data_IF_058448502228
#
_entry.id   IF_058448502228
#
_cell.length_a   1.000
_cell.length_b   1.000
_cell.length_c   1.000
_cell.angle_alpha   90.00
_cell.angle_beta   90.00
_cell.angle_gamma   90.00
#
_symmetry.space_group_name_H-M   'P 1'
#
loop_
_entity.id
_entity.type
_entity.pdbx_description
1 polymer ?
#
# COMPACT_ATOMS: atom_id res chain seq x y z
N UNK A 1 -11.35 40.18 22.61
CA UNK A 1 -11.63 40.05 21.04
C UNK A 1 -9.70 40.96 20.69
N UNK A 2 -9.44 39.91 20.44
CA UNK A 2 -7.97 40.27 19.90
C UNK A 2 -7.37 38.93 18.99
N UNK A 3 -7.30 39.68 17.90
CA UNK A 3 -6.93 38.81 16.52
C UNK A 3 -5.56 38.06 17.15
N UNK A 4 -5.28 36.98 17.39
CA UNK A 4 -4.48 36.21 17.18
C UNK A 4 -4.05 35.88 15.58
N UNK A 5 -2.77 36.53 14.73
CA UNK A 5 -1.99 36.14 13.40
C UNK A 5 -1.90 35.16 13.33
N UNK A 6 -1.65 34.65 12.06
CA UNK A 6 -1.30 33.53 11.63
C UNK A 6 0.65 33.37 12.19
N UNK A 7 0.86 34.31 12.31
CA UNK A 7 2.32 34.08 12.42
C UNK A 7 2.45 33.46 14.02
N UNK A 8 1.70 33.35 15.07
CA UNK A 8 2.23 32.70 16.07
C UNK A 8 1.86 30.85 16.13
N UNK A 9 1.12 30.69 15.15
CA UNK A 9 0.40 29.43 14.73
C UNK A 9 1.71 28.51 14.28
N UNK A 10 2.81 29.42 13.36
CA UNK A 10 3.66 28.63 13.10
C UNK A 10 4.51 29.04 14.04
N UNK A 11 5.00 29.91 14.74
CA UNK A 11 6.30 29.69 15.96
C UNK A 11 5.62 28.51 16.69
N UNK A 12 4.40 28.81 16.85
CA UNK A 12 4.60 27.48 18.03
C UNK A 12 4.62 25.86 17.92
N UNK A 13 4.45 25.78 16.31
CA UNK A 13 4.51 24.36 15.33
C UNK A 13 5.99 24.72 15.84
N UNK A 14 6.94 25.58 15.17
CA UNK A 14 8.34 25.04 14.78
C UNK A 14 9.00 25.06 16.57
N UNK A 15 8.50 25.21 17.40
CA UNK A 15 9.21 25.14 18.75
C UNK A 15 8.51 24.14 19.59
N UNK A 16 7.23 22.96 18.94
CA UNK A 16 7.29 21.77 19.31
C UNK A 16 8.13 20.76 18.56
N UNK A 17 8.37 21.51 17.34
CA UNK A 17 9.37 19.76 16.56
C UNK A 17 10.73 20.47 17.26
N UNK A 18 11.18 21.69 17.37
CA UNK A 18 12.37 21.97 18.34
C UNK A 18 12.46 21.45 19.24
N UNK A 19 11.76 20.92 20.15
CA UNK A 19 11.71 20.43 21.48
C UNK A 19 11.80 19.19 21.23
N UNK A 20 10.77 18.19 20.25
CA UNK A 20 11.61 16.63 19.92
C UNK A 20 12.85 16.36 18.89
N UNK A 21 12.92 17.27 18.39
CA UNK A 21 14.57 17.34 18.18
C UNK A 21 15.49 17.51 19.83
N UNK A 22 15.23 18.54 20.37
CA UNK A 22 16.85 18.85 21.46
C UNK A 22 16.40 17.23 22.41
N UNK A 23 15.24 16.57 22.42
CA UNK A 23 15.28 15.49 23.38
C UNK A 23 15.93 14.27 22.90
N UNK A 24 16.61 14.21 21.61
CA UNK A 24 17.30 12.91 21.00
C UNK A 24 18.97 13.35 20.71
N UNK A 25 19.21 14.58 21.33
CA UNK A 25 20.91 15.01 21.34
C UNK A 25 21.14 15.07 22.66
N UNK A 26 20.82 14.56 23.61
CA UNK A 26 21.74 14.63 24.90
C UNK A 26 21.63 13.38 25.47
N UNK A 27 22.58 12.27 25.38
CA UNK A 27 22.81 11.55 26.03
C UNK A 27 24.10 11.15 24.95
N UNK A 28 24.88 11.77 25.55
CA UNK A 28 26.91 11.18 25.37
C UNK A 28 27.04 10.38 26.49
N UNK A 29 27.07 9.19 25.83
CA UNK A 29 27.68 8.17 27.05
C UNK A 29 28.79 7.59 25.86
N UNK A 30 29.96 8.34 26.96
CA UNK A 30 31.43 7.44 27.18
C UNK A 30 31.12 6.38 27.18
N UNK A 31 31.61 5.18 26.03
CA UNK A 31 32.19 4.33 26.22
C UNK A 31 33.58 3.70 26.36
N UNK A 32 34.61 3.08 27.42
CA UNK A 32 35.84 2.64 26.72
C UNK A 32 36.28 1.94 25.62
N UNK A 33 37.19 2.62 24.67
CA UNK A 33 37.81 1.85 23.48
C UNK A 33 38.94 0.58 24.55
N UNK A 34 38.14 -0.61 24.44
CA UNK A 34 39.53 -1.67 24.53
C UNK A 34 38.79 -2.94 25.11
N UNK A 35 39.05 -4.18 23.95
CA UNK A 35 38.95 -5.43 23.85
C UNK A 35 38.86 -6.29 22.90
N UNK A 36 39.86 -6.53 22.00
CA UNK A 36 40.11 -7.04 21.08
C UNK A 36 40.23 -8.11 21.87
N UNK A 37 39.72 -9.80 21.47
CA UNK A 37 40.12 -10.87 21.73
C UNK A 37 39.89 -11.58 20.74
N UNK A 38 41.30 -11.96 19.75
CA UNK A 38 41.08 -13.17 19.07
C UNK A 38 40.60 -14.66 19.88
N UNK A 39 40.10 -15.58 19.33
CA UNK A 39 39.50 -16.65 18.95
C UNK A 39 38.27 -17.47 18.14
N UNK A 40 39.23 -18.30 17.55
CA UNK A 40 39.13 -19.57 16.66
C UNK A 40 37.36 -19.97 16.11
N UNK A 41 37.81 -20.02 14.71
CA UNK A 41 36.86 -20.68 14.01
C UNK A 41 36.54 -21.95 14.75
N UNK A 42 35.26 -22.39 14.82
CA UNK A 42 34.60 -23.74 14.95
C UNK A 42 33.45 -23.79 14.22
N UNK A 43 33.62 -24.72 12.97
CA UNK A 43 32.46 -24.92 12.27
C UNK A 43 31.13 -25.89 12.93
N UNK A 44 30.09 -24.99 12.73
CA UNK A 44 29.13 -26.24 13.56
C UNK A 44 28.10 -25.83 12.70
N UNK A 45 27.62 -26.99 11.37
CA UNK A 45 26.70 -27.06 10.52
C UNK A 45 25.44 -27.74 11.57
N UNK A 46 24.12 -26.49 11.62
CA UNK A 46 23.48 -27.00 12.52
C UNK A 46 22.51 -26.63 11.61
N UNK A 47 21.52 -26.83 10.92
CA UNK A 47 20.38 -26.53 10.04
C UNK A 47 19.10 -26.44 10.86
N UNK A 48 19.12 -24.71 12.00
CA UNK A 48 17.89 -24.73 12.30
C UNK A 48 17.04 -24.16 11.58
N UNK A 49 15.84 -24.85 11.00
CA UNK A 49 14.96 -24.06 9.95
C UNK A 49 14.15 -23.39 10.99
N UNK A 50 14.62 -21.89 11.51
CA UNK A 50 13.43 -21.18 12.20
C UNK A 50 12.10 -20.97 11.00
N UNK A 51 11.04 -22.04 11.45
CA UNK A 51 9.98 -21.95 11.18
C UNK A 51 9.26 -20.66 11.97
N UNK A 52 9.15 -19.99 11.71
CA UNK A 52 8.59 -18.42 12.27
C UNK A 52 7.01 -18.69 11.93
N UNK A 53 6.01 -19.15 13.55
CA UNK A 53 4.89 -19.45 13.41
C UNK A 53 4.24 -18.22 12.74
N UNK A 54 4.01 -17.90 11.63
CA UNK A 54 3.16 -16.81 10.87
C UNK A 54 1.63 -16.43 11.85
N UNK A 55 2.31 -15.60 12.70
CA UNK A 55 0.93 -15.21 13.75
C UNK A 55 0.35 -13.85 12.77
N UNK A 56 -1.26 -14.44 12.64
CA UNK A 56 -1.50 -13.47 11.51
C UNK A 56 -1.81 -12.04 12.69
N UNK A 57 -0.63 -11.08 12.83
CA UNK A 57 -0.91 -9.77 13.75
C UNK A 57 -2.02 -9.20 12.96
N UNK A 58 -2.58 -8.63 14.47
CA UNK A 58 -3.35 -7.99 14.31
C UNK A 58 -3.29 -6.95 14.49
N UNK A 59 -4.12 -5.55 14.36
CA UNK A 59 -4.08 -4.14 14.17
C UNK A 59 -5.52 -3.64 14.97
N UNK A 60 -5.82 -3.70 16.47
CA UNK A 60 -6.77 -2.98 16.70
C UNK A 60 -6.57 -1.23 17.12
N UNK A 61 -7.11 -0.53 16.43
CA UNK A 61 -7.33 0.97 16.76
C UNK A 61 -8.44 1.42 16.86
N UNK A 62 -8.79 2.51 18.32
CA UNK A 62 -9.58 3.46 18.58
C UNK A 62 -8.97 4.71 18.54
N UNK A 63 -9.65 5.35 17.83
CA UNK A 63 -9.20 6.90 18.01
C UNK A 63 -10.43 8.24 17.61
N UNK A 64 -10.69 8.94 18.60
CA UNK A 64 -11.14 9.94 18.77
C UNK A 64 -10.41 11.64 18.92
N UNK A 65 -10.18 11.71 17.63
CA UNK A 65 -9.39 13.20 18.06
C UNK A 65 -10.38 14.21 17.51
N UNK A 66 -9.97 15.41 18.11
CA UNK A 66 -10.96 16.81 18.08
C UNK A 66 -9.85 18.00 17.66
N UNK A 67 -10.27 18.55 16.67
CA UNK A 67 -9.30 19.59 15.96
C UNK A 67 -10.11 20.86 15.94
N UNK A 68 -10.23 22.08 15.98
CA UNK A 68 -11.12 22.86 15.60
C UNK A 68 -11.78 22.69 14.79
N UNK A 69 -11.64 22.05 13.29
CA UNK A 69 -11.87 22.18 11.80
C UNK A 69 -12.02 21.23 11.31
N UNK A 70 -11.52 19.31 12.28
CA UNK A 70 -11.33 18.62 11.90
C UNK A 70 -11.40 17.63 13.12
N UNK A 71 -12.30 16.52 12.38
CA UNK A 71 -12.62 15.02 13.86
C UNK A 71 -12.16 14.34 13.48
N UNK A 72 -11.52 12.98 13.83
CA UNK A 72 -10.59 11.67 13.65
C UNK A 72 -11.74 10.69 14.15
N UNK A 73 -12.25 10.24 13.69
CA UNK A 73 -13.05 8.99 14.33
C UNK A 73 -12.84 7.79 13.72
N UNK A 74 -11.90 7.22 14.65
CA UNK A 74 -11.57 5.84 13.58
C UNK A 74 -11.90 4.34 14.56
N UNK A 75 -12.40 3.94 14.06
CA UNK A 75 -12.06 2.26 14.41
C UNK A 75 -12.22 1.32 13.77
N UNK A 76 -10.40 0.70 13.81
CA UNK A 76 -9.90 -0.81 13.02
C UNK A 76 -9.75 -1.65 13.94
N UNK A 77 -9.99 -2.94 13.13
CA UNK A 77 -9.91 -4.17 13.75
C UNK A 77 -9.08 -4.81 12.21
N UNK A 78 -8.02 -5.09 12.12
CA UNK A 78 -7.91 -5.66 10.60
C UNK A 78 -6.52 -6.50 10.69
N UNK A 79 -7.15 -7.69 10.41
CA UNK A 79 -5.22 -8.46 10.13
C UNK A 79 -4.09 -7.64 9.41
N UNK A 80 -3.06 -7.87 10.29
CA UNK A 80 -1.80 -7.19 9.51
C UNK A 80 -1.10 -8.13 8.67
N UNK A 81 -1.45 -8.37 7.33
CA UNK A 81 -0.76 -9.37 6.32
C UNK A 81 -1.02 -8.59 4.77
N UNK A 82 -0.13 -8.58 4.65
CA UNK A 82 0.34 -7.80 3.10
C UNK A 82 0.64 -6.57 3.06
N UNK A 83 0.10 -6.02 2.04
CA UNK A 83 0.17 -4.20 2.38
C UNK A 83 -1.28 -3.74 2.59
N UNK A 84 -1.58 -2.80 3.49
CA UNK A 84 -3.33 -2.37 3.47
C UNK A 84 -3.04 -0.60 3.32
N UNK A 85 -3.53 -0.34 2.59
CA UNK A 85 -3.38 0.81 1.93
C UNK A 85 -4.58 1.58 2.82
N UNK A 86 -4.37 3.15 3.22
CA UNK A 86 -5.18 3.76 3.36
C UNK A 86 -5.26 5.07 2.36
N UNK A 87 -6.95 5.07 1.61
CA UNK A 87 -7.36 5.97 1.03
C UNK A 87 -8.30 6.78 0.96
N UNK A 88 -8.15 7.85 0.15
CA UNK A 88 -9.54 8.93 0.64
C UNK A 88 -8.68 10.37 0.09
N UNK A 89 -9.89 11.22 -0.07
CA UNK A 89 -9.54 12.41 -0.73
C UNK A 89 -8.66 13.22 0.72
N UNK A 90 -7.81 14.08 -0.51
CA UNK A 90 -7.35 15.26 0.44
C UNK A 90 -7.99 15.74 1.87
N UNK A 91 -6.88 15.79 3.40
CA UNK A 91 -7.93 16.36 3.88
C UNK A 91 -8.72 14.99 5.12
N UNK A 92 -8.77 14.21 4.33
CA UNK A 92 -9.27 13.03 5.37
C UNK A 92 -9.10 12.46 6.54
N UNK A 93 -7.91 12.60 6.87
CA UNK A 93 -7.38 12.27 7.79
C UNK A 93 -5.99 11.07 7.76
N UNK A 94 -5.61 10.61 6.85
CA UNK A 94 -5.19 9.97 6.35
C UNK A 94 -3.66 9.96 7.01
N UNK A 95 -3.09 11.13 6.69
CA UNK A 95 -1.23 11.31 7.69
C UNK A 95 -2.04 11.53 8.81
N UNK A 96 -2.98 12.52 10.20
CA UNK A 96 -3.26 12.12 11.11
C UNK A 96 -3.48 10.54 11.85
N UNK A 97 -4.31 9.97 10.70
CA UNK A 97 -4.40 8.27 11.32
C UNK A 97 -2.94 7.51 11.25
N UNK A 98 -2.42 7.93 10.27
CA UNK A 98 -0.69 7.15 10.41
C UNK A 98 -0.05 8.15 11.80
N UNK A 99 -0.18 9.30 12.13
CA UNK A 99 0.46 9.89 13.21
C UNK A 99 0.54 9.19 14.53
N UNK A 100 -1.18 8.90 14.87
CA UNK A 100 -1.66 8.41 16.15
C UNK A 100 -0.67 7.48 15.87
N UNK A 101 -1.22 6.15 15.04
CA UNK A 101 -0.91 4.64 15.00
C UNK A 101 0.67 4.35 15.25
N UNK A 102 1.70 5.38 14.56
CA UNK A 102 3.26 5.43 15.01
C UNK A 102 3.83 6.21 16.44
N UNK A 103 2.64 6.73 17.22
CA UNK A 103 2.59 7.76 18.28
C UNK A 103 3.27 8.67 18.32
N UNK A 104 3.23 9.78 17.22
CA UNK A 104 3.65 10.90 17.00
C UNK A 104 2.50 12.10 17.48
N UNK A 105 1.64 11.52 17.33
CA UNK A 105 0.47 11.87 17.89
C UNK A 105 -0.71 11.29 19.02
N UNK A 106 -0.67 11.63 19.95
CA UNK A 106 -1.25 11.11 20.98
C UNK A 106 -2.93 11.49 21.05
N UNK A 107 -3.83 10.52 20.71
CA UNK A 107 -5.03 10.94 20.74
C UNK A 107 -5.63 10.49 22.35
N UNK A 108 -6.46 11.42 22.76
CA UNK A 108 -7.21 11.21 23.69
C UNK A 108 -8.23 9.89 23.82
N UNK A 109 -8.15 9.59 24.51
CA UNK A 109 -9.37 8.39 24.88
C UNK A 109 -8.41 6.69 23.97
N UNK A 110 -7.43 7.07 23.35
CA UNK A 110 -6.95 6.11 22.52
C UNK A 110 -6.75 5.01 23.15
N UNK A 111 -7.01 3.68 21.44
CA UNK A 111 -6.69 2.64 22.37
C UNK A 111 -5.90 2.18 20.74
N UNK A 112 -4.50 1.67 21.14
CA UNK A 112 -3.49 0.96 20.15
C UNK A 112 -3.02 -0.47 20.46
N UNK A 113 -3.02 -1.94 19.86
CA UNK A 113 -2.62 -3.41 19.42
C UNK A 113 -2.20 -3.55 18.90
N UNK A 114 -1.02 -4.08 18.32
CA UNK A 114 -0.15 -4.92 17.26
C UNK A 114 -0.47 -5.87 18.00
N UNK A 115 -0.47 -7.06 17.32
CA UNK A 115 -0.91 -8.53 17.70
C UNK A 115 -1.17 -8.71 19.14
N UNK A 116 -0.36 -9.10 20.05
CA UNK A 116 -0.23 -8.79 21.44
C UNK A 116 0.24 -7.62 22.23
N UNK A 117 0.79 -7.23 21.59
CA UNK A 117 1.18 -5.95 21.91
C UNK A 117 0.81 -4.38 22.37
N UNK A 118 -0.19 -3.97 23.24
CA UNK A 118 -0.47 -2.46 23.78
C UNK A 118 0.53 -1.54 23.45
N UNK A 119 0.05 -0.43 22.28
CA UNK A 119 0.81 0.39 22.43
C UNK A 119 0.50 1.51 23.10
N UNK A 120 -0.91 2.14 22.82
CA UNK A 120 -1.77 2.67 23.69
C UNK A 120 -2.51 2.31 24.60
N UNK A 121 -3.03 2.63 25.36
CA UNK A 121 -4.67 2.73 26.23
C UNK A 121 -4.94 3.77 27.68
N UNK A 122 -5.26 4.32 26.85
CA UNK A 122 -5.43 5.71 27.80
C UNK A 122 -6.02 5.38 29.38
N UNK A 123 -6.95 4.28 29.13
CA UNK A 123 -7.99 3.95 30.58
C UNK A 123 -6.85 3.36 31.49
N UNK A 124 -5.68 2.97 30.86
CA UNK A 124 -4.75 2.63 31.93
C UNK A 124 -3.38 3.43 32.10
N UNK A 125 -3.60 3.87 31.73
CA UNK A 125 -2.81 5.25 31.43
C UNK A 125 -1.74 4.85 30.89
N UNK A 126 -1.26 4.12 29.70
CA UNK A 126 -0.48 3.25 29.16
C UNK A 126 -0.11 4.09 27.51
N UNK A 127 0.84 4.51 27.33
CA UNK A 127 1.36 5.08 26.08
C UNK A 127 2.55 5.13 25.81
N UNK A 128 3.34 3.88 25.27
CA UNK A 128 4.34 3.22 24.69
C UNK A 128 4.78 4.55 23.97
N UNK A 129 6.15 5.44 24.50
CA UNK A 129 6.76 6.27 23.12
C UNK A 129 7.22 6.01 22.12
N UNK A 130 7.40 6.60 20.97
CA UNK A 130 7.94 6.29 19.85
C UNK A 130 9.52 5.16 19.26
N UNK A 131 9.95 5.63 20.23
CA UNK A 131 11.12 4.99 20.12
C UNK A 131 11.02 3.46 20.77
N UNK A 132 9.81 2.70 21.35
CA UNK A 132 9.49 1.44 21.92
C UNK A 132 8.57 0.92 20.89
N UNK A 133 7.94 1.71 20.39
CA UNK A 133 7.10 1.26 19.20
C UNK A 133 7.42 0.44 18.20
N UNK A 134 7.50 -0.71 18.07
CA UNK A 134 8.39 -1.74 16.89
C UNK A 134 7.74 -1.63 15.49
N UNK A 135 7.25 -0.15 15.25
CA UNK A 135 6.88 0.62 14.24
C UNK A 135 8.00 1.80 13.66
N UNK A 136 7.66 1.91 12.16
CA UNK A 136 8.78 3.16 11.38
C UNK A 136 8.00 3.67 10.35
N UNK A 137 7.85 5.20 10.51
CA UNK A 137 7.37 5.66 9.31
C UNK A 137 8.39 6.38 8.33
N UNK A 138 7.97 6.39 7.31
CA UNK A 138 8.97 6.85 5.81
C UNK A 138 7.68 8.56 5.94
N UNK A 139 8.00 9.53 5.86
CA UNK A 139 7.38 10.60 5.57
C UNK A 139 7.17 10.60 4.06
N UNK A 140 6.93 12.03 3.52
CA UNK A 140 6.82 12.16 2.12
C UNK A 140 8.01 12.74 1.90
N UNK A 141 8.22 13.65 2.99
CA UNK A 141 9.90 14.19 3.13
C UNK A 141 10.85 12.88 3.43
N UNK A 142 11.67 12.45 2.73
CA UNK A 142 12.42 11.70 3.24
C UNK A 142 13.30 12.22 4.77
N UNK A 143 13.73 12.84 5.04
CA UNK A 143 14.20 13.61 5.94
C UNK A 143 15.58 12.98 6.96
N UNK A 144 16.41 12.61 5.91
CA UNK A 144 17.40 12.24 5.75
C UNK A 144 18.10 13.30 6.65
N UNK A 145 19.41 12.79 7.40
CA UNK A 145 20.25 13.46 7.63
C UNK A 145 21.39 14.02 7.01
N UNK A 146 21.24 15.59 7.04
CA UNK A 146 22.21 16.01 5.70
C UNK A 146 24.09 16.03 5.72
N UNK A 147 24.18 15.87 6.82
CA UNK A 147 25.79 15.76 7.14
C UNK A 147 26.44 14.74 7.15
N UNK A 148 25.07 13.21 6.74
CA UNK A 148 25.95 11.78 7.19
C UNK A 148 26.02 11.46 5.34
N UNK A 149 26.63 10.62 5.02
CA UNK A 149 26.11 9.92 3.56
C UNK A 149 25.38 8.74 3.70
N UNK A 150 25.24 8.25 2.37
CA UNK A 150 23.86 6.86 2.48
C UNK A 150 23.71 6.18 3.61
N UNK A 151 25.61 5.36 3.48
CA UNK A 151 26.00 4.27 4.50
C UNK A 151 25.94 4.81 6.26
N UNK A 152 26.11 5.83 6.35
CA UNK A 152 25.71 6.92 7.64
C UNK A 152 24.22 6.75 7.74
N UNK A 153 23.25 7.41 7.09
CA UNK A 153 22.25 7.12 7.13
C UNK A 153 21.35 5.90 7.53
N UNK A 154 22.00 5.03 6.62
CA UNK A 154 21.64 3.60 6.57
C UNK A 154 21.60 3.13 8.28
N UNK A 155 22.88 3.09 9.02
CA UNK A 155 23.19 2.35 9.59
C UNK A 155 22.77 3.19 11.04
N UNK A 156 22.40 4.28 10.78
CA UNK A 156 21.93 4.95 12.26
C UNK A 156 20.85 4.77 13.25
N UNK A 157 19.67 4.07 12.75
CA UNK A 157 19.07 3.25 13.05
C UNK A 157 19.62 2.12 13.92
N UNK A 158 20.78 0.99 12.99
CA UNK A 158 20.64 0.01 12.84
C UNK A 158 21.68 -0.63 13.78
N UNK A 159 22.23 0.25 14.49
CA UNK A 159 23.59 0.78 15.40
C UNK A 159 22.99 0.70 16.95
N UNK A 160 21.67 1.79 16.86
CA UNK A 160 20.91 1.66 18.19
C UNK A 160 19.61 1.03 18.43
N UNK A 161 19.76 -0.45 17.69
CA UNK A 161 18.78 -1.22 17.82
C UNK A 161 19.73 -2.43 18.77
N UNK A 162 19.23 -3.52 20.06
CA UNK A 162 19.80 -4.34 20.88
C UNK A 162 20.23 -5.21 19.41
N UNK A 163 21.44 -6.05 19.45
CA UNK A 163 22.02 -7.16 19.04
C UNK A 163 20.73 -8.24 18.29
N UNK A 164 19.98 -8.53 19.49
CA UNK A 164 19.32 -9.78 19.38
C UNK A 164 17.56 -9.41 18.47
N UNK A 165 17.90 -7.92 18.15
CA UNK A 165 16.52 -7.22 17.27
C UNK A 165 17.36 -7.19 16.37
N UNK A 166 18.06 -7.14 15.71
CA UNK A 166 18.52 -7.43 14.18
C UNK A 166 17.92 -8.94 13.56
N UNK A 167 16.65 -8.62 12.53
CA UNK A 167 16.37 -9.52 12.35
C UNK A 167 16.64 -8.85 10.51
N UNK A 168 17.00 -8.26 10.00
CA UNK A 168 17.21 -7.80 8.64
C UNK A 168 18.72 -7.41 8.53
N UNK A 169 19.47 -8.16 7.45
CA UNK A 169 20.48 -8.24 7.36
C UNK A 169 20.80 -6.56 6.35
N UNK A 170 22.15 -6.01 6.34
CA UNK A 170 22.29 -4.88 5.97
C UNK A 170 22.45 -5.30 4.44
N UNK A 171 23.24 -6.22 4.13
CA UNK A 171 23.60 -5.90 2.65
C UNK A 171 22.00 -6.65 1.33
N UNK A 172 20.98 -7.16 2.55
CA UNK A 172 19.61 -7.59 1.44
C UNK A 172 18.84 -6.62 1.62
N UNK A 173 19.23 -5.62 2.39
CA UNK A 173 18.13 -4.19 2.25
C UNK A 173 18.92 -3.43 1.16
N UNK A 174 20.53 -2.93 0.88
CA UNK A 174 21.29 -2.49 0.04
C UNK A 174 20.40 -2.88 -1.18
N UNK A 175 20.75 -4.42 -1.37
CA UNK A 175 20.33 -4.88 -2.80
C UNK A 175 18.96 -5.19 -3.20
N UNK A 176 17.86 -5.08 -2.31
CA UNK A 176 16.72 -4.82 -2.35
C UNK A 176 16.20 -3.72 -2.77
N UNK A 177 17.27 -2.81 -2.29
CA UNK A 177 16.98 -1.04 -2.72
C UNK A 177 17.57 -0.97 -3.84
N UNK A 178 19.02 -1.36 -4.07
CA UNK A 178 19.53 -1.34 -5.24
C UNK A 178 20.58 0.15 -5.14
N UNK A 179 20.62 0.21 -3.99
CA UNK A 179 21.53 1.50 -3.68
C UNK A 179 22.94 1.35 -3.23
N UNK A 180 23.74 0.12 -3.63
CA UNK A 180 24.91 0.04 -3.27
C UNK A 180 26.32 0.94 -4.13
N UNK A 181 25.28 1.54 -5.02
CA UNK A 181 26.45 2.63 -5.83
C UNK A 181 26.44 3.79 -5.16
N UNK A 182 25.72 3.84 -4.38
CA UNK A 182 25.02 5.02 -3.56
C UNK A 182 25.65 5.41 -2.17
N UNK A 183 26.23 4.68 -1.64
CA UNK A 183 26.40 4.03 -0.16
C UNK A 183 27.37 5.30 0.07
N UNK A 184 28.16 5.81 -0.52
CA UNK A 184 29.28 6.84 -0.22
C UNK A 184 29.11 8.35 -0.40
N UNK A 185 28.21 8.54 -1.99
CA UNK A 185 27.52 9.52 -1.62
C UNK A 185 26.84 10.70 -0.49
N UNK A 186 27.31 11.38 -0.66
CA UNK A 186 26.02 12.57 0.02
C UNK A 186 24.89 12.87 -0.62
N UNK A 187 23.85 12.93 0.69
CA UNK A 187 22.06 13.20 0.73
C UNK A 187 21.86 14.12 -0.36
N UNK A 188 22.57 15.59 -0.28
CA UNK A 188 22.40 16.63 -1.36
C UNK A 188 23.11 16.04 -3.26
N UNK A 189 23.59 15.12 -3.12
CA UNK A 189 23.39 14.51 -4.45
C UNK A 189 22.71 13.46 -5.21
N UNK A 190 21.92 13.60 -4.31
CA UNK A 190 20.56 11.45 -4.84
C UNK A 190 19.95 12.89 -5.32
N UNK A 191 19.35 12.12 -6.36
CA UNK A 191 17.92 12.38 -6.45
C UNK A 191 16.55 12.27 -5.60
N UNK A 192 15.38 12.99 -5.53
CA UNK A 192 14.23 12.44 -4.60
C UNK A 192 14.27 11.11 -4.46
N UNK A 193 13.88 10.23 -4.98
CA UNK A 193 14.03 8.78 -5.41
C UNK A 193 14.97 7.85 -4.76
N UNK A 194 16.08 8.58 -5.19
CA UNK A 194 17.26 7.84 -4.18
C UNK A 194 17.01 8.40 -2.65
N UNK A 195 16.69 9.31 -2.60
CA UNK A 195 17.02 9.79 -0.90
C UNK A 195 15.57 8.93 -0.48
N UNK A 196 14.10 8.72 -1.18
CA UNK A 196 13.71 7.88 -0.61
C UNK A 196 13.25 6.58 -0.58
N UNK A 197 14.14 6.19 -1.28
CA UNK A 197 15.02 4.32 -1.18
C UNK A 197 15.88 4.66 0.15
N UNK A 198 17.02 5.45 0.47
CA UNK A 198 17.56 5.76 1.79
C UNK A 198 16.49 5.50 2.74
N UNK A 199 15.42 6.45 3.01
CA UNK A 199 14.78 6.92 3.82
C UNK A 199 13.64 5.61 4.21
N UNK A 200 13.36 4.47 3.45
CA UNK A 200 12.58 3.29 3.95
C UNK A 200 13.72 2.26 3.88
N UNK A 201 15.14 2.15 3.49
CA UNK A 201 16.35 1.37 3.84
C UNK A 201 16.94 1.64 5.68
N UNK A 202 16.97 3.20 5.73
CA UNK A 202 16.91 3.71 7.23
C UNK A 202 15.98 2.92 8.12
N UNK A 203 15.02 3.03 7.95
CA UNK A 203 13.24 2.68 8.57
C UNK A 203 13.58 1.04 8.59
N UNK A 204 13.83 0.21 7.75
CA UNK A 204 13.53 -1.47 7.11
C UNK A 204 14.76 -1.85 8.21
N UNK A 205 16.31 -1.22 8.34
CA UNK A 205 17.82 -1.49 8.88
C UNK A 205 16.88 -1.60 10.86
N UNK A 206 15.97 -1.06 11.32
CA UNK A 206 15.76 -1.16 12.89
C UNK A 206 14.89 -2.29 12.84
N UNK A 207 14.77 -3.38 11.59
CA UNK A 207 13.59 -4.43 12.22
C UNK A 207 11.99 -4.04 12.62
N UNK A 208 11.91 -3.41 12.03
CA UNK A 208 9.99 -2.84 12.22
C UNK A 208 9.45 -4.11 12.47
N UNK A 209 8.05 -4.39 12.94
CA UNK A 209 6.96 -5.16 12.93
C UNK A 209 6.05 -4.53 12.03
N UNK A 210 5.77 -3.43 11.81
CA UNK A 210 5.31 -2.51 10.65
C UNK A 210 5.36 -1.41 10.52
N UNK A 211 5.72 -0.88 9.10
CA UNK A 211 6.45 -0.10 8.23
C UNK A 211 4.75 0.60 7.89
N UNK A 212 5.19 1.79 7.86
CA UNK A 212 4.16 3.48 7.86
C UNK A 212 4.62 4.03 6.54
N UNK A 213 3.93 4.00 5.84
CA UNK A 213 4.48 4.75 4.25
C UNK A 213 2.95 6.32 4.10
N UNK A 214 3.88 7.31 4.03
CA UNK A 214 2.94 8.49 4.31
C UNK A 214 2.96 9.20 2.61
N UNK A 215 2.36 8.89 1.58
CA UNK A 215 2.50 9.69 0.24
C UNK A 215 4.09 9.52 -0.30
N UNK A 216 4.66 8.17 -0.25
CA UNK A 216 6.28 7.82 0.01
C UNK A 216 6.63 8.53 -1.33
N UNK A 217 5.92 9.13 -2.35
CA UNK A 217 6.32 9.31 -4.13
C UNK A 217 5.44 10.04 -4.51
N UNK A 218 4.88 10.84 -3.72
CA UNK A 218 3.83 12.06 -4.25
C UNK A 218 4.88 13.33 -5.10
N UNK A 219 6.19 13.62 -4.38
CA UNK A 219 7.44 14.28 -5.42
C UNK A 219 8.20 13.62 -6.41
N UNK A 220 7.38 12.11 -7.11
CA UNK A 220 7.77 11.67 -8.47
C UNK A 220 7.06 11.51 -8.96
N UNK A 221 7.15 11.60 -10.37
CA UNK A 221 6.80 11.70 -11.82
C UNK A 221 6.04 10.34 -11.72
N UNK A 222 5.22 10.40 -12.76
CA UNK A 222 4.36 8.77 -13.40
C UNK A 222 5.11 8.04 -13.69
N UNK A 223 5.99 8.44 -14.43
CA UNK A 223 7.05 6.87 -15.20
C UNK A 223 8.17 6.55 -13.70
N UNK A 224 8.83 7.37 -12.54
CA UNK A 224 9.11 6.93 -11.79
C UNK A 224 8.59 6.20 -10.83
N UNK A 225 7.48 6.51 -10.76
CA UNK A 225 6.37 6.13 -9.32
C UNK A 225 5.86 4.52 -9.92
N UNK A 226 6.30 3.71 -11.44
CA UNK A 226 5.93 3.40 -12.05
C UNK A 226 6.97 1.99 -11.52
N UNK A 227 8.66 2.34 -11.63
CA UNK A 227 9.30 1.53 -11.51
C UNK A 227 9.62 1.54 -9.94
N UNK A 228 8.80 2.54 -8.85
CA UNK A 228 9.02 2.12 -7.51
C UNK A 228 7.92 1.23 -6.89
N UNK A 229 6.70 0.99 -7.64
CA UNK A 229 5.84 0.67 -6.55
C UNK A 229 5.89 -0.98 -6.84
N UNK A 230 6.51 -1.57 -8.18
CA UNK A 230 6.99 -3.07 -8.25
C UNK A 230 8.09 -3.13 -6.86
N UNK A 231 8.68 -1.85 -7.15
CA UNK A 231 9.85 -2.12 -5.41
C UNK A 231 8.99 -2.68 -4.32
N UNK A 232 8.32 -1.93 -4.04
CA UNK A 232 7.28 -2.23 -2.38
C UNK A 232 6.94 -3.32 -2.39
N UNK A 233 6.44 -4.03 -3.41
CA UNK A 233 5.60 -5.51 -3.25
C UNK A 233 6.83 -6.26 -3.12
N UNK A 234 8.52 -6.17 -3.84
CA UNK A 234 8.79 -7.02 -3.54
C UNK A 234 9.67 -7.26 -2.27
N UNK A 235 9.63 -5.74 -1.66
CA UNK A 235 10.50 -5.19 -0.22
C UNK A 235 9.94 -6.14 0.55
N UNK A 236 7.81 -6.34 0.58
CA UNK A 236 7.06 -6.81 1.46
C UNK A 236 7.18 -8.13 1.20
N UNK A 237 7.43 -8.89 -0.09
CA UNK A 237 7.80 -9.89 -0.18
C UNK A 237 9.06 -10.95 0.30
N UNK A 238 9.89 -9.81 0.14
CA UNK A 238 11.34 -10.85 0.45
C UNK A 238 11.29 -10.73 2.08
N UNK A 239 10.69 -9.38 2.80
CA UNK A 239 10.85 -8.95 4.59
C UNK A 239 9.82 -9.72 5.20
N UNK A 240 8.48 -9.82 4.56
CA UNK A 240 7.38 -10.14 5.30
C UNK A 240 6.85 -9.33 6.46
N UNK A 241 7.44 -7.80 5.87
CA UNK A 241 6.66 -7.01 6.85
C UNK A 241 5.28 -6.59 6.36
N UNK A 242 4.59 -6.35 7.32
CA UNK A 242 3.47 -5.75 6.72
C UNK A 242 3.75 -4.14 6.74
N UNK A 243 3.01 -3.86 5.23
CA UNK A 243 3.02 -2.03 5.35
C UNK A 243 1.43 -1.88 5.37
N UNK A 244 1.49 -0.45 6.21
CA UNK A 244 0.29 0.61 5.64
C UNK A 244 0.95 1.92 4.78
N UNK A 245 0.35 1.80 3.66
CA UNK A 245 0.33 3.04 2.55
C UNK A 245 -0.46 3.80 2.26
N UNK A 246 -0.12 5.39 2.64
CA UNK A 246 -1.55 6.24 2.40
C UNK A 246 -0.88 6.62 1.39
N UNK A 247 -2.28 6.90 0.12
CA UNK A 247 -2.00 7.65 -1.22
C UNK A 247 -3.28 8.01 -1.36
N UNK A 248 -3.35 9.30 -2.47
CA UNK A 248 -4.43 9.68 -3.25
C UNK A 248 -4.57 8.87 -4.50
N UNK A 249 -3.75 8.40 -4.80
CA UNK A 249 -3.72 8.04 -6.51
C UNK A 249 -4.55 6.94 -6.17
N UNK A 250 -5.23 6.24 -6.87
CA UNK A 250 -6.16 4.87 -7.18
C UNK A 250 -5.18 4.22 -8.06
N UNK A 251 -4.20 4.73 -9.05
CA UNK A 251 -3.45 3.38 -9.98
C UNK A 251 -2.66 2.51 -8.74
N UNK A 252 -1.76 3.48 -7.88
CA UNK A 252 -0.77 3.19 -6.37
C UNK A 252 -1.35 2.14 -5.60
N UNK A 253 -2.75 2.58 -5.71
CA UNK A 253 -3.56 1.53 -4.64
C UNK A 253 -3.85 0.11 -5.29
N UNK A 254 -3.91 0.30 -6.51
CA UNK A 254 -4.27 -1.09 -7.59
C UNK A 254 -2.77 -1.78 -7.52
N UNK A 255 -1.98 -1.35 -7.83
CA UNK A 255 -0.71 -2.11 -7.91
C UNK A 255 -0.31 -2.80 -6.57
N UNK A 256 -0.62 -2.00 -5.70
CA UNK A 256 0.18 -2.05 -4.34
C UNK A 256 -0.54 -2.92 -3.45
N UNK A 257 -2.10 -2.45 -3.23
CA UNK A 257 -2.65 -3.21 -1.70
C UNK A 257 -3.62 -4.43 -2.08
N UNK A 258 -3.47 -5.12 -0.80
CA UNK A 258 -3.55 -6.09 -0.87
C UNK A 258 -5.34 -6.37 -0.31
N UNK A 259 -5.54 -4.81 0.87
CA UNK A 259 -6.22 -3.98 1.65
C UNK A 259 -6.33 -2.78 1.81
N UNK A 260 -7.84 -2.16 1.59
CA UNK A 260 -7.96 -1.33 1.75
C UNK A 260 -9.39 -0.39 2.61
N UNK A 261 -8.75 0.68 3.41
CA UNK A 261 -9.19 1.56 4.18
C UNK A 261 -9.49 2.87 3.72
N UNK A 262 -10.96 2.89 3.69
CA UNK A 262 -11.33 3.57 2.92
C UNK A 262 -11.87 5.17 3.97
N UNK A 263 -11.05 6.07 4.16
CA UNK A 263 -11.59 7.43 4.62
C UNK A 263 -11.96 8.41 4.44
N UNK A 264 -13.04 8.90 4.79
CA UNK A 264 -13.59 9.55 4.25
C UNK A 264 -14.41 10.82 5.65
N UNK A 265 -13.66 12.59 5.96
CA UNK A 265 -14.54 13.12 6.42
C UNK A 265 -13.35 12.75 8.28
N UNK A 266 -12.87 12.00 8.16
CA UNK A 266 -11.93 11.79 9.31
C UNK A 266 -12.53 10.43 9.72
N UNK A 267 -13.65 9.66 8.99
CA UNK A 267 -14.04 8.63 9.68
C UNK A 267 -13.88 7.16 8.39
N UNK A 268 -13.50 5.99 8.93
CA UNK A 268 -13.69 5.05 8.12
C UNK A 268 -15.01 4.89 7.74
N UNK A 269 -15.50 5.05 6.18
CA UNK A 269 -16.07 4.35 5.53
C UNK A 269 -16.16 2.59 4.80
N UNK A 270 -15.68 2.27 4.73
CA UNK A 270 -14.88 0.88 4.31
C UNK A 270 -13.91 0.33 4.59
N UNK A 271 -13.85 -0.97 5.11
CA UNK A 271 -12.58 -1.72 5.02
C UNK A 271 -12.74 -3.13 4.13
N UNK A 272 -11.89 -3.82 3.59
CA UNK A 272 -12.31 -4.95 2.65
C UNK A 272 -10.70 -5.57 1.65
N UNK A 273 -10.56 -6.28 1.35
CA UNK A 273 -10.14 -6.60 0.48
C UNK A 273 -10.07 -5.72 -1.13
N UNK A 274 -8.67 -5.43 -1.56
CA UNK A 274 -9.19 -4.48 -2.91
C UNK A 274 -10.08 -4.97 -3.90
N UNK A 275 -10.38 -6.05 -3.98
CA UNK A 275 -10.91 -6.17 -5.11
C UNK A 275 -12.39 -6.23 -4.21
N UNK A 276 -12.87 -6.43 -3.21
CA UNK A 276 -14.12 -6.52 -3.06
C UNK A 276 -14.30 -5.08 -2.66
N UNK A 277 -13.62 -4.06 -2.64
CA UNK A 277 -14.28 -2.60 -1.96
C UNK A 277 -13.92 -1.87 -3.74
N UNK A 278 -13.37 -2.73 -4.89
CA UNK A 278 -13.23 -1.87 -5.71
C UNK A 278 -14.91 -2.70 -6.79
N UNK A 279 -15.35 -3.47 -6.37
CA UNK A 279 -16.48 -4.25 -7.11
C UNK A 279 -17.79 -3.76 -5.89
N UNK A 280 -17.18 -3.47 -5.02
CA UNK A 280 -18.89 -2.92 -4.13
C UNK A 280 -19.51 -1.30 -4.95
N UNK A 281 -20.33 -1.76 -5.26
CA UNK A 281 -21.11 -0.27 -5.99
C UNK A 281 -21.54 0.62 -4.72
N UNK A 282 -21.51 0.30 -3.19
CA UNK A 282 -21.48 1.55 -2.36
C UNK A 282 -20.16 2.37 -2.36
N UNK A 283 -18.95 1.95 -2.62
CA UNK A 283 -17.82 2.57 -2.74
C UNK A 283 -17.19 3.01 -3.89
N UNK A 284 -18.00 2.88 -4.91
CA UNK A 284 -17.89 3.47 -6.36
C UNK A 284 -17.15 5.24 -6.41
N UNK A 285 -18.40 5.77 -5.80
CA UNK A 285 -17.81 7.39 -5.61
C UNK A 285 -16.42 7.54 -5.31
N UNK A 286 -15.77 6.76 -4.17
CA UNK A 286 -14.72 6.92 -3.73
C UNK A 286 -13.34 6.93 -4.57
N UNK A 287 -13.60 5.34 -5.38
CA UNK A 287 -12.42 5.38 -6.19
C UNK A 287 -11.98 6.25 -7.66
N UNK A 288 -13.27 7.24 -7.64
CA UNK A 288 -13.62 7.85 -8.91
C UNK A 288 -14.27 7.21 -10.70
N UNK A 289 -15.41 7.83 -10.47
CA UNK A 289 -16.27 7.26 -11.25
C UNK A 289 -15.64 5.91 -12.52
N UNK A 290 -14.89 6.57 -13.28
CA UNK A 290 -14.15 5.84 -13.80
C UNK A 290 -13.09 4.26 -13.92
N UNK A 291 -12.99 4.27 -12.71
CA UNK A 291 -11.86 3.48 -12.31
C UNK A 291 -12.84 1.91 -11.44
N UNK A 292 -13.56 2.36 -11.33
CA UNK A 292 -14.49 1.14 -10.93
C UNK A 292 -14.52 0.00 -11.46
N UNK A 293 -14.58 -1.30 -10.74
CA UNK A 293 -13.88 -2.58 -11.78
C UNK A 293 -13.93 -3.35 -11.37
N UNK A 294 -12.78 -4.30 -11.60
CA UNK A 294 -12.41 -5.75 -11.12
C UNK A 294 -11.32 -5.79 -11.22
N UNK A 295 -10.29 -6.41 -10.22
CA UNK A 295 -9.18 -6.94 -10.10
C UNK A 295 -8.91 -8.57 -10.37
N UNK A 296 -8.39 -9.33 -11.46
CA UNK A 296 -8.39 -10.79 -12.02
C UNK A 296 -6.48 -10.77 -12.08
N UNK A 297 -6.14 -12.20 -10.75
CA UNK A 297 -5.16 -12.97 -10.61
C UNK A 297 -5.77 -13.86 -11.98
N UNK A 298 -4.57 -14.09 -12.92
CA UNK A 298 -4.25 -14.35 -14.15
C UNK A 298 -2.62 -15.00 -14.33
N UNK A 299 -2.91 -16.09 -14.74
CA UNK A 299 -1.69 -16.83 -14.88
C UNK A 299 -0.58 -16.89 -16.63
N UNK A 300 0.45 -16.26 -16.78
CA UNK A 300 1.10 -16.32 -18.03
C UNK A 300 0.77 -17.43 -18.39
N UNK A 301 0.13 -17.93 -20.01
CA UNK A 301 0.32 -19.49 -20.57
C UNK A 301 1.06 -19.35 -22.26
N UNK A 302 1.57 -17.81 -22.18
CA UNK A 302 2.07 -18.16 -23.62
C UNK A 302 2.02 -16.59 -24.13
N UNK A 303 3.15 -16.03 -25.52
CA UNK A 303 3.44 -15.21 -25.65
C UNK A 303 3.19 -15.38 -27.37
N UNK A 304 2.43 -14.66 -28.20
CA UNK A 304 1.98 -14.48 -29.33
C UNK A 304 3.03 -13.29 -30.59
N UNK A 305 4.33 -13.62 -30.41
CA UNK A 305 5.02 -12.39 -30.75
C UNK A 305 4.42 -11.54 -32.43
N UNK A 306 3.98 -12.47 -33.16
CA UNK A 306 2.83 -12.17 -34.22
C UNK A 306 2.29 -10.54 -34.11
N UNK A 307 1.33 -10.89 -33.28
CA UNK A 307 0.00 -10.24 -33.08
C UNK A 307 0.79 -9.32 -32.04
N UNK A 308 1.26 -9.36 -31.32
CA UNK A 308 1.99 -8.77 -30.15
C UNK A 308 1.42 -9.00 -28.71
N UNK A 309 0.56 -9.81 -28.36
CA UNK A 309 -0.07 -10.28 -27.26
C UNK A 309 0.41 -11.54 -26.11
N UNK A 310 0.00 -10.96 -24.77
CA UNK A 310 0.50 -12.12 -24.06
C UNK A 310 -1.32 -13.09 -23.74
N UNK A 311 -0.79 -14.14 -23.46
CA UNK A 311 -2.06 -15.26 -23.22
C UNK A 311 -2.22 -15.51 -21.85
N UNK A 312 -3.25 -15.02 -21.26
CA UNK A 312 -3.70 -15.17 -19.54
C UNK A 312 -4.32 -16.54 -19.60
N UNK A 313 -4.88 -17.23 -18.10
CA UNK A 313 -5.22 -18.25 -18.00
C UNK A 313 -5.95 -17.77 -16.80
N UNK A 314 -7.32 -17.67 -16.80
CA UNK A 314 -8.28 -17.48 -15.42
C UNK A 314 -9.37 -18.30 -15.45
N UNK A 315 -9.23 -18.96 -14.12
CA UNK A 315 -10.39 -20.44 -14.31
C UNK A 315 -10.64 -21.34 -15.14
N UNK A 316 -9.92 -21.46 -16.04
CA UNK A 316 -9.92 -22.33 -17.16
C UNK A 316 -10.67 -20.92 -18.41
N UNK A 317 -10.52 -20.15 -17.94
CA UNK A 317 -10.82 -19.12 -19.29
C UNK A 317 -9.54 -18.65 -19.94
N UNK A 318 -9.49 -18.10 -21.03
CA UNK A 318 -8.43 -17.38 -22.33
C UNK A 318 -8.77 -15.90 -21.93
N UNK A 319 -7.85 -14.88 -21.89
CA UNK A 319 -7.53 -14.08 -21.53
C UNK A 319 -6.70 -13.05 -22.66
N UNK A 320 -6.36 -12.45 -23.72
CA UNK A 320 -5.42 -11.72 -24.22
C UNK A 320 -5.40 -10.32 -23.85
N UNK A 321 -4.11 -10.45 -23.29
CA UNK A 321 -3.57 -8.69 -23.31
C UNK A 321 -2.70 -8.58 -24.11
N UNK A 322 -1.94 -6.96 -24.16
CA UNK A 322 -0.81 -6.22 -25.26
C UNK A 322 0.48 -7.25 -24.52
N UNK A 323 1.49 -7.50 -25.84
CA UNK A 323 2.90 -8.14 -24.98
C UNK A 323 3.14 -7.86 -23.57
N UNK A 324 3.42 -8.29 -22.95
CA UNK A 324 4.35 -7.95 -21.62
C UNK A 324 5.33 -8.97 -21.03
N UNK A 325 6.43 -8.30 -20.98
CA UNK A 325 7.55 -8.97 -20.48
C UNK A 325 7.96 -9.72 -19.17
N UNK A 326 6.41 -10.53 -19.24
CA UNK A 326 6.65 -11.67 -18.25
C UNK A 326 7.08 -13.04 -18.40
N UNK A 327 7.30 -13.90 -17.51
CA UNK A 327 7.79 -15.40 -18.30
C UNK A 327 6.47 -16.17 -18.33
N UNK A 328 6.63 -17.18 -19.24
CA UNK A 328 5.99 -17.89 -19.10
C UNK A 328 5.29 -18.80 -17.52
N UNK A 329 3.71 -19.29 -17.55
CA UNK A 329 3.70 -19.67 -15.56
C UNK A 329 3.78 -18.62 -14.58
N UNK A 330 3.99 -17.38 -14.59
CA UNK A 330 4.14 -16.46 -13.93
C UNK A 330 2.57 -16.11 -13.36
N UNK A 331 2.65 -15.68 -12.03
CA UNK A 331 1.35 -15.10 -11.99
C UNK A 331 1.14 -13.86 -12.20
N UNK A 332 0.01 -12.73 -12.69
CA UNK A 332 -0.12 -11.92 -12.99
C UNK A 332 -1.62 -11.23 -12.83
N UNK A 333 -1.67 -9.97 -12.33
CA UNK A 333 -2.95 -9.34 -11.68
C UNK A 333 -3.33 -8.12 -12.55
N UNK A 334 -4.37 -8.58 -13.75
CA UNK A 334 -4.78 -7.51 -14.25
C UNK A 334 -6.93 -6.77 -13.53
N UNK A 335 -6.18 -5.25 -13.93
CA UNK A 335 -7.68 -4.50 -13.39
C UNK A 335 -8.50 -4.53 -14.93
N UNK A 336 -9.52 -4.77 -14.96
CA UNK A 336 -10.89 -4.49 -15.83
C UNK A 336 -11.62 -3.25 -15.30
N UNK A 337 -11.67 -2.12 -15.99
CA UNK A 337 -12.31 -1.11 -15.97
C UNK A 337 -13.46 -1.02 -16.41
N UNK A 338 -14.75 -0.98 -15.53
CA UNK A 338 -16.21 -1.08 -15.90
C UNK A 338 -16.60 -0.57 -17.11
N UNK A 339 -16.10 0.59 -17.62
CA UNK A 339 -16.17 1.44 -18.76
C UNK A 339 -15.70 0.55 -20.31
N UNK A 340 -14.63 -0.56 -19.80
CA UNK A 340 -14.37 -1.55 -20.62
C UNK A 340 -15.18 -2.37 -20.94
N UNK A 341 -15.76 -3.28 -20.31
CA UNK A 341 -17.00 -4.31 -20.33
C UNK A 341 -18.34 -3.98 -21.00
N UNK A 342 -18.41 -4.50 -22.14
CA UNK A 342 -19.98 -4.60 -22.93
C UNK A 342 -20.30 -6.37 -22.35
N UNK A 343 -21.80 -6.02 -22.94
CA UNK A 343 -22.68 -7.25 -22.42
C UNK A 343 -23.19 -7.74 -23.32
N UNK A 344 -23.44 -8.75 -23.56
CA UNK A 344 -24.32 -9.68 -24.68
C UNK A 344 -25.25 -10.66 -24.24
N UNK A 345 -26.41 -10.36 -24.33
CA UNK A 345 -27.38 -11.72 -24.05
C UNK A 345 -27.05 -13.04 -24.64
N UNK A 346 -26.50 -13.25 -25.50
CA UNK A 346 -25.84 -14.79 -26.39
C UNK A 346 -24.97 -14.47 -26.82
N UNK A 347 -24.44 -16.14 -27.22
CA UNK A 347 -22.94 -16.23 -27.95
C UNK A 347 -23.01 -15.75 -29.46
N UNK A 348 -22.22 -14.63 -29.53
CA UNK A 348 -22.36 -14.26 -31.03
C UNK A 348 -21.56 -14.75 -32.07
N UNK A 349 -22.13 -15.85 -33.03
CA UNK A 349 -21.20 -16.38 -34.00
C UNK A 349 -20.69 -15.22 -35.33
N UNK A 350 -20.89 -14.04 -34.49
CA UNK A 350 -20.44 -12.90 -35.97
C UNK A 350 -19.20 -12.81 -36.02
N UNK A 351 -18.24 -12.53 -36.67
CA UNK A 351 -16.50 -12.01 -36.46
C UNK A 351 -16.87 -10.46 -35.42
N UNK A 352 -15.70 -10.61 -34.42
CA UNK A 352 -15.63 -9.17 -33.84
C UNK A 352 -14.18 -9.50 -33.23
N UNK A 353 -14.05 -7.52 -33.16
CA UNK A 353 -12.36 -7.20 -32.53
C UNK A 353 -12.62 -7.46 -31.32
N UNK A 354 -13.37 -7.90 -30.71
CA UNK A 354 -13.24 -8.23 -28.75
C UNK A 354 -12.83 -9.51 -28.92
N UNK A 355 -11.29 -10.11 -28.54
CA UNK A 355 -11.00 -11.10 -28.36
C UNK A 355 -11.08 -11.73 -26.28
N UNK A 356 -11.64 -11.23 -25.68
CA UNK A 356 -12.21 -11.51 -24.31
C UNK A 356 -13.38 -11.49 -24.47
N UNK A 357 -14.05 -12.93 -24.64
CA UNK A 357 -15.50 -12.92 -24.21
C UNK A 357 -15.55 -14.22 -22.86
N UNK A 358 -16.04 -13.57 -21.59
CA UNK A 358 -15.87 -14.41 -20.52
C UNK A 358 -17.50 -14.63 -20.31
N UNK A 359 -17.75 -15.92 -20.00
CA UNK A 359 -18.83 -16.35 -19.43
C UNK A 359 -19.17 -15.27 -17.96
N UNK A 360 -20.14 -14.81 -18.05
CA UNK A 360 -20.99 -13.98 -16.24
C UNK A 360 -22.17 -14.16 -16.21
N UNK A 361 -22.16 -14.08 -14.50
CA UNK A 361 -23.96 -13.63 -14.30
C UNK A 361 -23.63 -13.01 -13.63
N UNK A 362 -25.17 -12.36 -13.90
CA UNK A 362 -25.37 -10.60 -13.34
C UNK A 362 -25.69 -10.69 -12.02
N UNK A 363 -25.10 -10.51 -11.21
CA UNK A 363 -25.30 -10.32 -9.61
C UNK A 363 -26.24 -9.01 -8.96
N UNK A 364 -26.16 -8.35 -9.14
CA UNK A 364 -26.77 -6.71 -8.89
C UNK A 364 -26.72 -6.04 -10.40
N UNK A 365 -27.28 -5.19 -9.80
CA UNK A 365 -27.53 -3.85 -10.65
C UNK A 365 -27.89 -2.60 -10.20
N UNK A 366 -27.04 -1.49 -10.35
CA UNK A 366 -27.37 -0.67 -9.40
C UNK A 366 -27.30 0.63 -10.42
N UNK A 367 -28.63 1.65 -10.48
CA UNK A 367 -28.92 2.46 -11.05
C UNK A 367 -27.87 3.61 -10.69
N UNK A 368 -26.76 4.35 -11.32
CA UNK A 368 -26.00 5.26 -10.53
C UNK A 368 -26.29 6.80 -11.09
N UNK A 369 -26.85 7.07 -12.36
CA UNK A 369 -27.45 8.48 -12.68
C UNK A 369 -28.56 8.49 -13.26
N UNK A 370 -28.94 9.81 -14.22
CA UNK A 370 -29.95 9.16 -14.75
C UNK A 370 -29.58 8.41 -16.19
N UNK A 371 -28.33 8.24 -16.72
CA UNK A 371 -28.04 7.73 -17.73
C UNK A 371 -27.46 6.54 -17.64
N UNK A 372 -26.67 6.21 -16.72
CA UNK A 372 -25.85 4.43 -16.47
C UNK A 372 -26.20 4.25 -15.69
N UNK A 373 -25.90 2.84 -16.08
CA UNK A 373 -26.26 1.97 -14.57
C UNK A 373 -24.85 0.58 -14.81
N UNK A 374 -24.79 0.27 -13.12
CA UNK A 374 -23.29 -0.26 -13.04
C UNK A 374 -23.73 -2.15 -12.98
N UNK A 375 -23.31 -2.74 -13.65
CA UNK A 375 -24.16 -3.94 -13.51
C UNK A 375 -22.53 -4.70 -12.95
N UNK A 376 -23.08 -5.47 -11.76
CA UNK A 376 -22.12 -6.25 -10.73
C UNK A 376 -21.84 -8.11 -11.39
N UNK A 377 -21.43 -8.60 -12.16
CA UNK A 377 -21.31 -9.73 -12.93
C UNK A 377 -20.01 -10.90 -11.98
N UNK A 378 -20.57 -11.37 -12.07
CA UNK A 378 -19.62 -12.75 -11.93
C UNK A 378 -19.34 -13.42 -12.62
N UNK A 379 -17.58 -14.02 -12.69
CA UNK A 379 -17.06 -14.47 -14.00
C UNK A 379 -15.82 -15.61 -13.71
N UNK A 380 -16.71 -15.97 -12.19
CA UNK A 380 -15.68 -16.67 -11.29
C UNK A 380 -14.94 -15.87 -10.11
N UNK A 381 -15.22 -14.75 -10.47
CA UNK A 381 -14.46 -13.21 -9.71
C UNK A 381 -15.28 -12.41 -9.76
N UNK A 382 -15.83 -11.29 -8.84
CA UNK A 382 -16.68 -10.34 -9.17
C UNK A 382 -15.83 -9.31 -10.39
N UNK A 383 -16.51 -8.72 -10.98
CA UNK A 383 -16.37 -7.59 -11.95
C UNK A 383 -17.63 -6.47 -12.19
N UNK A 384 -17.36 -5.36 -12.16
CA UNK A 384 -18.40 -4.24 -12.55
C UNK A 384 -18.58 -3.88 -14.26
N UNK A 385 -19.57 -3.96 -15.16
CA UNK A 385 -19.59 -3.59 -15.96
C UNK A 385 -20.35 -1.93 -15.88
N UNK A 386 -20.09 -1.05 -16.76
CA UNK A 386 -20.95 0.37 -16.70
C UNK A 386 -21.68 0.56 -18.14
N UNK A 387 -23.15 0.46 -17.89
CA UNK A 387 -23.87 0.33 -19.43
C UNK A 387 -24.94 1.52 -19.48
N UNK A 388 -25.44 1.82 -20.23
CA UNK A 388 -26.34 2.59 -20.60
C UNK A 388 -27.67 1.98 -19.90
N UNK A 389 -28.62 3.18 -19.48
CA UNK A 389 -29.96 3.06 -19.32
C UNK A 389 -30.74 1.99 -20.26
N UNK A 390 -30.16 2.50 -21.49
CA UNK A 390 -31.15 2.32 -22.46
C UNK A 390 -30.22 0.56 -23.08
N UNK A 391 -28.82 0.54 -22.38
CA UNK A 391 -28.73 -0.72 -23.20
C UNK A 391 -29.16 -1.82 -21.99
N UNK A 392 -29.49 -1.47 -20.68
CA UNK A 392 -30.65 -2.33 -19.97
C UNK A 392 -31.60 -2.67 -20.16
N UNK A 393 -32.30 -1.85 -20.33
CA UNK A 393 -33.56 -1.28 -21.49
C UNK A 393 -34.10 -2.78 -22.21
N UNK A 394 -33.21 -2.18 -23.45
CA UNK A 394 -32.67 -2.79 -24.45
C UNK A 394 -32.86 -4.36 -24.30
N UNK A 395 -31.76 -4.66 -23.83
CA UNK A 395 -30.95 -6.36 -23.37
C UNK A 395 -31.71 -7.09 -22.08
N UNK A 396 -32.57 -6.25 -21.36
CA UNK A 396 -33.84 -7.18 -21.11
C UNK A 396 -33.31 -7.46 -19.17
N UNK A 397 -32.15 -6.35 -19.41
CA UNK A 397 -30.76 -7.56 -18.07
C UNK A 397 -31.71 -7.80 -16.67
N UNK A 398 -31.42 -8.78 -16.01
CA UNK A 398 -31.54 -9.23 -14.81
C UNK A 398 -31.24 -9.75 -13.79
N UNK A 399 -30.67 -9.29 -12.67
CA UNK A 399 -30.20 -10.52 -11.67
C UNK A 399 -30.58 -12.27 -11.52
N UNK A 400 -29.19 -12.68 -12.23
CA UNK A 400 -29.46 -14.09 -12.29
C UNK A 400 -29.35 -13.98 -13.66
N UNK A 401 -29.80 -13.39 -14.71
CA UNK A 401 -29.42 -13.49 -16.03
C UNK A 401 -27.57 -13.78 -16.45
N UNK A 402 -27.66 -15.07 -17.51
CA UNK A 402 -26.18 -15.19 -18.19
C UNK A 402 -26.02 -14.55 -19.00
N UNK A 403 -24.89 -13.47 -18.82
CA UNK A 403 -24.12 -12.70 -20.03
C UNK A 403 -22.88 -13.30 -20.74
N UNK A 404 -22.46 -12.92 -21.75
CA UNK A 404 -20.90 -12.74 -22.05
C UNK A 404 -20.79 -11.22 -21.87
N UNK A 405 -19.27 -11.35 -21.51
CA UNK A 405 -18.95 -9.64 -20.61
C UNK A 405 -17.60 -9.98 -21.89
N UNK A 406 -17.76 -8.87 -23.01
CA UNK A 406 -16.70 -8.26 -23.80
C UNK A 406 -15.77 -7.19 -23.49
N UNK A 407 -14.55 -7.88 -23.27
CA UNK A 407 -13.76 -6.91 -22.75
C UNK A 407 -12.51 -6.29 -23.77
N UNK A 408 -12.24 -5.49 -24.52
CA UNK A 408 -10.96 -5.36 -25.20
C UNK A 408 -9.62 -5.51 -24.56
N UNK A 409 -8.80 -6.57 -25.59
CA UNK A 409 -7.67 -6.70 -25.48
C UNK A 409 -6.70 -5.27 -25.18
N UNK A 410 -6.62 -4.61 -26.05
CA UNK A 410 -5.65 -3.01 -25.58
C UNK A 410 -5.91 -2.36 -24.61
N UNK A 411 -7.54 -2.17 -23.70
CA UNK A 411 -8.01 -1.58 -22.65
C UNK A 411 -7.35 -2.12 -21.33
N UNK A 412 -6.57 -3.34 -21.34
CA UNK A 412 -6.22 -4.10 -20.09
C UNK A 412 -4.70 -3.51 -20.25
N UNK A 413 -4.15 -2.55 -21.07
CA UNK A 413 -2.58 -2.08 -21.24
C UNK A 413 -2.28 -1.40 -20.13
N UNK A 414 -2.37 -0.60 -19.34
CA UNK A 414 -1.70 0.46 -18.72
C UNK A 414 -1.92 -0.03 -17.33
N UNK A 415 -1.94 -1.36 -16.21
CA UNK A 415 -1.93 -1.54 -15.01
C UNK A 415 -1.65 -3.09 -14.80
N UNK A 416 -0.93 -3.52 -15.37
CA UNK A 416 -0.84 -4.89 -15.28
C UNK A 416 0.56 -4.91 -14.04
N UNK A 417 0.52 -5.45 -13.31
CA UNK A 417 1.12 -5.56 -11.34
C UNK A 417 1.94 -6.63 -11.95
N UNK A 418 3.43 -6.29 -12.27
CA UNK A 418 4.24 -7.58 -12.39
C UNK A 418 4.66 -8.31 -10.60
#
# INVERSE_FOLDING_TARGET
>A
LGCISSGDLADRYERIEQRNCAGICAYDLRFPADLFVSGAIGNVRGESSISHPCVMSRLIAHFHVHYLAFHLNVDLDIPMSGITAIFGPSGSGKTTLLRCLAGLEQAPNGFVQFGTDVWQDEKRHLCLPLYKRPVRDVFQEPRLFPHYNVRSNLLYGYKRIPLEAHRIAIEQVIDILGISHLLERRIHKLSSGEQQRVAIGRALLTSPNLLLLDEPFASLDIQRKQEFLPFIRRLHEALRIPVMYVSHATAEILQLADRVILLKEGQVVGIGALNEMLTSLRFRGSFGAHRVGGVLETRVVGHDPQYGLTQLEFKGQSLFVPLQPVSVGQPVCIHILSNDVSLVTGRTDSPTSVLNILEATIQEIHETDQSSVDVLLDIGAPIVASITRKSLAHLGLKPGHRVFAHIKAVALNEELVE
#
